data_IF_440283321771
#
_entry.id   IF_440283321771
#
_cell.length_a   1.000
_cell.length_b   1.000
_cell.length_c   1.000
_cell.angle_alpha   90.00
_cell.angle_beta   90.00
_cell.angle_gamma   90.00
#
_symmetry.space_group_name_H-M   'P 1'
#
loop_
_entity.id
_entity.type
_entity.pdbx_description
1 polymer ?
#
# COMPACT_ATOMS: atom_id res chain seq x y z
N UNK A 1 16.74 -24.21 -2.54
CA UNK A 1 16.53 -22.82 -2.00
C UNK A 1 16.52 -21.66 -3.21
N UNK A 2 14.84 -21.49 -3.09
CA UNK A 2 15.08 -20.40 -4.20
C UNK A 2 15.57 -18.87 -3.58
N UNK A 3 15.59 -17.60 -4.63
CA UNK A 3 15.80 -16.62 -4.06
C UNK A 3 14.93 -16.18 -3.11
N UNK A 4 13.40 -16.22 -3.44
CA UNK A 4 12.31 -16.01 -2.28
C UNK A 4 12.88 -16.40 -0.45
N UNK A 5 13.16 -17.72 -0.67
CA UNK A 5 13.85 -18.30 0.74
C UNK A 5 14.78 -17.48 1.30
N UNK A 6 16.44 -17.03 0.38
CA UNK A 6 17.60 -16.61 0.67
C UNK A 6 16.86 -14.98 1.59
N UNK A 7 15.72 -14.60 0.68
CA UNK A 7 15.53 -13.29 1.63
C UNK A 7 14.64 -13.10 2.91
N UNK A 8 13.50 -14.22 3.03
CA UNK A 8 13.00 -14.89 4.10
C UNK A 8 14.07 -14.72 5.42
N UNK A 9 15.05 -15.82 5.30
CA UNK A 9 16.20 -16.09 6.22
C UNK A 9 17.11 -15.10 5.89
N UNK A 10 17.53 -13.69 5.56
CA UNK A 10 17.59 -12.89 5.76
C UNK A 10 17.01 -11.61 6.93
N UNK A 11 15.68 -11.99 6.43
CA UNK A 11 14.72 -11.25 7.57
C UNK A 11 14.88 -11.46 8.72
N UNK A 12 15.08 -13.07 8.44
CA UNK A 12 15.31 -13.65 10.24
C UNK A 12 16.07 -13.33 11.21
N UNK A 13 17.46 -12.96 10.33
CA UNK A 13 18.66 -12.54 11.18
C UNK A 13 18.63 -11.14 10.63
N UNK A 14 18.50 -10.04 10.43
CA UNK A 14 17.97 -8.57 10.29
C UNK A 14 16.94 -8.32 11.08
N UNK A 15 16.09 -8.34 10.76
CA UNK A 15 14.72 -7.81 11.43
C UNK A 15 14.68 -8.05 12.93
N UNK A 16 13.98 -6.83 13.63
CA UNK A 16 14.06 -6.74 15.04
C UNK A 16 12.65 -8.49 15.15
N UNK A 17 13.30 -8.58 16.70
CA UNK A 17 12.11 -9.17 17.42
C UNK A 17 10.27 -9.25 17.14
N UNK A 18 10.58 -7.80 17.26
CA UNK A 18 8.98 -7.64 16.77
C UNK A 18 8.27 -6.83 15.60
N UNK A 19 9.33 -7.26 14.48
CA UNK A 19 8.83 -7.20 12.95
C UNK A 19 7.86 -8.28 12.65
N UNK A 20 6.38 -8.30 11.86
CA UNK A 20 6.12 -8.85 10.79
C UNK A 20 7.03 -9.64 9.63
N UNK A 21 7.49 -10.82 9.69
CA UNK A 21 8.37 -11.28 8.82
C UNK A 21 7.72 -11.90 7.43
N UNK A 22 8.06 -11.25 6.55
CA UNK A 22 7.56 -12.29 5.43
C UNK A 22 6.55 -13.97 5.06
N UNK A 23 7.09 -14.55 6.05
CA UNK A 23 6.94 -15.84 6.47
C UNK A 23 6.11 -15.92 7.54
N UNK A 24 5.96 -15.20 8.34
CA UNK A 24 4.60 -15.25 9.28
C UNK A 24 3.28 -14.47 8.76
N UNK A 25 3.09 -14.19 7.47
CA UNK A 25 1.75 -13.62 6.60
C UNK A 25 0.72 -14.61 6.47
N UNK A 26 -0.24 -13.96 7.31
CA UNK A 26 -1.66 -14.57 7.64
C UNK A 26 -2.07 -14.92 6.57
N UNK A 27 -1.47 -14.23 5.35
CA UNK A 27 -1.71 -15.53 3.82
C UNK A 27 -2.88 -14.12 3.29
N UNK A 28 -3.64 -14.36 2.17
CA UNK A 28 -4.39 -13.96 1.44
C UNK A 28 -5.85 -14.70 1.39
N UNK A 29 -7.08 -13.84 1.07
CA UNK A 29 -8.35 -14.44 1.34
C UNK A 29 -8.59 -15.86 0.17
N UNK A 30 -7.53 -15.54 -1.04
CA UNK A 30 -7.38 -16.43 -2.00
C UNK A 30 -5.81 -17.37 -1.75
N UNK A 31 -5.98 -18.12 -1.59
CA UNK A 31 -4.61 -19.12 -1.68
C UNK A 31 -4.08 -18.72 -3.49
N UNK A 32 -2.42 -18.69 -3.23
CA UNK A 32 -2.13 -18.81 -4.65
C UNK A 32 -0.65 -19.05 -4.23
N UNK A 33 -0.15 -19.38 -5.11
CA UNK A 33 1.49 -19.81 -5.69
C UNK A 33 2.71 -18.75 -5.09
N UNK A 34 3.47 -19.22 -4.57
CA UNK A 34 4.45 -18.38 -3.65
C UNK A 34 5.16 -18.12 -4.86
N UNK A 35 5.94 -16.55 -5.06
CA UNK A 35 6.78 -16.37 -6.22
C UNK A 35 8.37 -17.36 -5.72
N UNK A 36 8.81 -17.63 -6.52
CA UNK A 36 10.21 -17.94 -6.51
C UNK A 36 11.24 -17.09 -6.22
N UNK A 37 10.83 -15.82 -6.22
CA UNK A 37 11.71 -14.57 -6.52
C UNK A 37 11.62 -13.26 -5.34
N UNK A 38 10.50 -13.44 -5.12
CA UNK A 38 10.02 -12.55 -4.28
C UNK A 38 9.34 -12.77 -3.13
N UNK A 39 9.27 -12.17 -1.96
CA UNK A 39 8.59 -12.58 -0.83
C UNK A 39 7.24 -12.21 -0.74
N UNK A 40 6.17 -12.55 0.02
CA UNK A 40 4.89 -12.19 0.07
C UNK A 40 4.50 -10.12 0.14
N UNK A 41 5.38 -9.61 0.96
CA UNK A 41 5.46 -8.33 1.26
C UNK A 41 5.74 -7.10 -0.02
N UNK A 42 6.68 -8.44 -0.50
CA UNK A 42 7.35 -7.18 -1.34
C UNK A 42 6.79 -7.48 -2.80
N UNK A 43 5.96 -8.70 -2.69
CA UNK A 43 5.06 -8.68 -3.99
C UNK A 43 3.36 -7.96 -3.47
N UNK A 44 3.04 -7.66 -2.81
CA UNK A 44 1.88 -7.06 -2.55
C UNK A 44 2.29 -5.45 -2.86
N UNK A 45 3.11 -4.52 -2.58
CA UNK A 45 4.16 -3.38 -2.88
C UNK A 45 4.33 -3.68 -4.54
N UNK A 46 4.38 -4.67 -5.08
CA UNK A 46 4.87 -4.04 -6.22
C UNK A 46 3.31 -4.49 -7.39
N UNK A 47 2.31 -4.99 -6.48
CA UNK A 47 0.92 -4.91 -6.70
C UNK A 47 0.57 -3.86 -6.82
N UNK A 48 0.10 -2.85 -5.51
CA UNK A 48 0.12 -1.98 -5.00
C UNK A 48 0.19 -0.66 -6.27
N UNK A 49 1.72 -0.39 -6.37
CA UNK A 49 2.53 -0.10 -7.43
C UNK A 49 2.24 -0.15 -8.83
N UNK A 50 1.60 -1.17 -9.18
CA UNK A 50 0.97 -1.01 -10.76
C UNK A 50 -0.25 -1.24 -10.82
N UNK A 51 -1.61 -1.24 -9.79
CA UNK A 51 -2.72 -1.15 -9.64
C UNK A 51 -3.88 -0.04 -10.61
N UNK A 52 -4.75 0.09 -10.95
CA UNK A 52 -4.95 0.97 -11.63
C UNK A 52 -5.41 2.29 -10.67
N UNK A 53 -5.68 1.80 -9.29
CA UNK A 53 -5.98 2.85 -8.17
C UNK A 53 -5.31 3.18 -7.83
N UNK A 54 -4.05 2.97 -7.91
CA UNK A 54 -2.69 3.54 -7.42
C UNK A 54 -2.25 5.01 -8.93
N UNK A 55 -2.47 4.54 -9.73
CA UNK A 55 -2.12 5.45 -10.73
C UNK A 55 -3.27 6.51 -10.34
N UNK A 56 -4.46 6.39 -10.27
CA UNK A 56 -5.68 7.12 -9.97
C UNK A 56 -5.31 8.64 -9.15
N UNK A 57 -4.51 8.33 -7.65
CA UNK A 57 -4.03 8.80 -7.02
C UNK A 57 -3.45 9.89 -7.56
N UNK A 58 -2.66 10.03 -8.53
CA UNK A 58 -2.34 11.67 -9.55
C UNK A 58 -3.33 12.37 -10.01
N UNK A 59 -4.67 12.01 -10.00
CA UNK A 59 -5.86 12.63 -10.72
C UNK A 59 -6.72 13.26 -9.12
N UNK A 60 -6.08 12.57 -8.07
CA UNK A 60 -7.05 13.40 -7.22
C UNK A 60 -6.42 14.29 -5.94
N UNK A 61 -6.64 15.18 -5.92
CA UNK A 61 -5.99 16.09 -4.85
C UNK A 61 -6.30 16.09 -3.63
N UNK A 62 -5.63 16.60 -2.36
CA UNK A 62 -5.55 16.55 -1.40
C UNK A 62 -6.58 17.11 -0.47
N UNK A 63 -7.03 18.54 -0.81
CA UNK A 63 -8.05 19.66 -0.53
C UNK A 63 -8.60 20.62 -1.87
N UNK A 64 -7.96 20.59 -2.95
CA UNK A 64 -8.55 21.56 -3.51
C UNK A 64 -8.29 21.37 -5.13
N UNK A 65 -9.32 21.59 -5.86
CA UNK A 65 -9.15 21.40 -7.53
C UNK A 65 -7.57 22.12 -7.62
N UNK A 66 -6.91 21.20 -8.80
CA UNK A 66 -5.79 21.51 -9.14
C UNK A 66 -5.73 22.69 -9.99
N UNK A 67 -5.34 24.05 -9.20
CA UNK A 67 -5.37 25.40 -10.70
C UNK A 67 -3.59 25.02 -11.18
N UNK A 68 -3.62 25.43 -12.33
CA UNK A 68 -2.89 25.65 -13.04
C UNK A 68 -1.21 26.36 -12.24
N UNK A 69 -0.37 25.18 -12.15
CA UNK A 69 0.43 25.40 -11.30
C UNK A 69 1.33 24.40 -10.21
N UNK A 70 2.61 24.63 -10.01
CA UNK A 70 3.74 23.31 -9.84
C UNK A 70 3.54 23.18 -8.52
N UNK A 71 3.36 24.03 -7.37
CA UNK A 71 2.80 23.50 -5.96
C UNK A 71 1.90 22.83 -5.44
N UNK A 72 1.16 22.11 -6.23
CA UNK A 72 -0.10 21.73 -5.59
C UNK A 72 0.38 20.19 -5.34
N UNK A 73 0.22 20.03 -4.42
CA UNK A 73 0.46 18.01 -3.73
C UNK A 73 -0.58 17.13 -4.47
N UNK A 74 -0.75 16.54 -5.12
CA UNK A 74 -1.46 15.27 -5.37
C UNK A 74 -1.16 14.18 -4.69
N UNK A 75 -2.68 13.61 -4.23
CA UNK A 75 -2.51 11.98 -3.38
C UNK A 75 -1.46 11.27 -3.72
N UNK A 76 -1.35 11.13 -5.05
CA UNK A 76 0.48 10.60 -5.25
C UNK A 76 1.93 10.89 -5.04
N UNK A 77 1.81 12.17 -4.74
CA UNK A 77 2.93 12.86 -4.19
C UNK A 77 3.21 12.46 -2.68
N UNK A 78 2.02 13.07 -2.16
CA UNK A 78 1.70 12.53 -0.63
C UNK A 78 1.99 11.40 -0.37
N UNK A 79 1.35 10.13 -1.15
CA UNK A 79 1.25 8.82 -0.95
C UNK A 79 3.26 8.67 -0.69
N UNK A 80 3.57 8.54 -1.86
CA UNK A 80 5.33 8.74 -1.86
C UNK A 80 6.25 9.46 -0.86
N UNK A 81 5.62 10.36 -0.58
CA UNK A 81 6.01 11.18 0.73
C UNK A 81 6.28 10.49 1.96
N UNK A 82 5.04 9.59 2.31
CA UNK A 82 4.48 8.96 3.27
C UNK A 82 5.67 7.57 3.53
N UNK A 83 5.52 7.04 2.01
CA UNK A 83 6.12 5.90 1.99
C UNK A 83 8.24 5.92 2.12
N UNK A 84 7.91 7.05 1.87
CA UNK A 84 9.54 7.37 2.20
C UNK A 84 10.08 7.61 3.75
N UNK A 85 8.91 8.35 4.35
CA UNK A 85 9.16 8.59 5.75
C UNK A 85 9.16 7.37 6.41
N UNK A 86 8.14 6.68 6.18
CA UNK A 86 7.83 5.23 6.68
C UNK A 86 9.18 4.40 6.43
N UNK A 87 9.48 4.17 5.46
CA UNK A 87 10.61 3.20 5.24
C UNK A 87 11.92 3.45 6.30
N UNK A 88 12.43 4.98 6.15
CA UNK A 88 13.24 5.68 7.04
C UNK A 88 12.94 4.68 8.31
N UNK A 89 11.75 5.36 9.01
CA UNK A 89 11.64 4.97 10.42
C UNK A 89 11.78 3.47 10.25
N UNK A 90 10.70 2.58 9.25
CA UNK A 90 11.05 0.99 9.56
C UNK A 90 12.40 0.37 9.81
N UNK A 91 13.44 1.06 8.98
CA UNK A 91 14.80 1.06 8.87
C UNK A 91 15.44 0.98 9.94
N UNK A 92 15.38 2.33 10.80
CA UNK A 92 15.42 2.56 11.91
C UNK A 92 15.43 1.62 12.60
N UNK A 93 14.50 1.12 12.80
CA UNK A 93 13.83 -0.14 14.06
C UNK A 93 13.74 -1.02 13.50
N UNK A 94 14.60 -1.84 12.33
CA UNK A 94 14.46 -2.83 11.63
C UNK A 94 13.49 -3.39 11.48
N UNK A 95 12.29 -3.03 10.81
CA UNK A 95 10.99 -3.54 11.06
C UNK A 95 11.03 -4.08 9.31
N UNK A 96 10.18 -4.63 8.96
CA UNK A 96 9.64 -5.18 7.70
C UNK A 96 10.13 -4.24 6.71
N UNK A 97 10.36 -3.40 6.07
CA UNK A 97 10.59 -2.25 4.89
C UNK A 97 9.23 -2.58 3.63
N UNK A 98 9.48 -3.76 3.33
CA UNK A 98 8.47 -4.19 2.24
C UNK A 98 6.81 -3.73 2.37
N UNK A 99 6.63 -4.58 3.70
CA UNK A 99 5.38 -4.41 4.34
C UNK A 99 4.90 -2.73 4.79
N UNK A 100 5.88 -1.90 5.50
CA UNK A 100 5.67 -1.00 5.96
C UNK A 100 5.31 0.03 4.39
N UNK A 101 5.83 -0.59 3.45
CA UNK A 101 6.03 0.71 2.03
C UNK A 101 4.38 -0.43 1.51
N UNK A 102 4.69 -1.39 1.45
CA UNK A 102 2.84 -1.75 0.96
C UNK A 102 2.02 -1.05 1.39
N UNK A 103 2.21 -1.18 2.78
CA UNK A 103 0.55 -0.61 3.66
C UNK A 103 0.94 1.18 3.43
N UNK A 104 1.91 2.17 3.12
CA UNK A 104 1.98 3.33 3.13
C UNK A 104 1.44 3.77 1.22
N UNK A 105 1.79 2.89 0.65
CA UNK A 105 1.29 2.54 -1.05
C UNK A 105 0.05 2.72 -0.88
N UNK A 106 -0.57 1.71 0.02
CA UNK A 106 -2.26 1.63 0.02
C UNK A 106 -3.12 2.27 0.30
N UNK A 107 -2.46 2.97 1.84
CA UNK A 107 -3.41 3.49 2.77
C UNK A 107 -4.61 4.30 1.70
N UNK A 108 -4.49 4.99 0.73
CA UNK A 108 -5.04 6.34 0.19
C UNK A 108 -5.77 5.51 -0.63
N UNK A 109 -5.50 4.29 -1.57
CA UNK A 109 -6.22 3.69 -2.37
C UNK A 109 -7.60 4.16 -2.08
N UNK A 110 -8.50 3.96 -1.70
CA UNK A 110 -9.61 4.29 -1.49
C UNK A 110 -10.35 5.60 -1.41
N UNK A 111 -9.71 6.38 -0.96
CA UNK A 111 -9.71 8.05 -0.80
C UNK A 111 -10.64 8.69 -2.39
N UNK A 112 -11.61 9.44 -1.92
CA UNK A 112 -12.34 10.04 -2.84
C UNK A 112 -11.83 11.42 -3.52
N UNK A 113 -12.26 11.83 -4.63
CA UNK A 113 -11.86 13.20 -4.78
C UNK A 113 -12.31 14.33 -3.89
N UNK A 114 -11.49 15.31 -3.50
CA UNK A 114 -11.47 16.03 -2.75
C UNK A 114 -11.63 16.25 -1.48
N UNK A 115 -10.34 14.78 -1.10
CA UNK A 115 -10.07 14.46 -0.03
C UNK A 115 -11.45 14.48 1.19
N UNK A 116 -11.17 14.82 2.54
CA UNK A 116 -12.17 14.46 3.39
C UNK A 116 -13.38 15.20 3.32
N UNK A 117 -13.78 16.42 2.42
CA UNK A 117 -14.58 17.21 2.07
C UNK A 117 -15.25 16.17 1.40
N UNK A 118 -15.07 15.52 0.36
CA UNK A 118 -15.50 14.36 -0.81
C UNK A 118 -16.01 13.08 0.34
N UNK A 119 -15.17 12.59 1.29
CA UNK A 119 -15.38 11.35 1.91
C UNK A 119 -16.75 11.99 3.03
N UNK A 120 -16.82 13.29 3.62
CA UNK A 120 -17.89 13.41 4.24
C UNK A 120 -19.00 13.89 3.18
N UNK A 121 -19.20 13.93 2.52
CA UNK A 121 -20.21 14.49 1.40
C UNK A 121 -20.90 13.06 0.88
N UNK A 122 -20.10 11.97 0.94
CA UNK A 122 -20.52 10.65 1.08
C UNK A 122 -21.12 9.81 2.14
N UNK A 123 -20.26 10.20 3.60
CA UNK A 123 -21.12 9.73 4.50
C UNK A 123 -22.54 10.33 4.92
N UNK A 124 -22.78 11.63 4.46
CA UNK A 124 -24.16 12.05 4.53
C UNK A 124 -25.37 11.18 3.38
N UNK A 125 -24.97 10.47 2.55
CA UNK A 125 -25.71 9.60 1.56
C UNK A 125 -25.87 8.03 2.27
N UNK A 126 -24.52 7.61 2.73
CA UNK A 126 -24.32 6.04 3.49
C UNK A 126 -23.20 6.24 3.47
N UNK A 127 -22.79 5.44 4.38
CA UNK A 127 -22.09 4.86 5.67
C UNK A 127 -20.01 5.03 4.19
N UNK A 128 -19.32 5.70 4.69
CA UNK A 128 -18.06 5.40 3.81
C UNK A 128 -16.90 5.90 4.64
N UNK A 129 -16.22 4.91 4.80
CA UNK A 129 -14.63 5.48 4.97
C UNK A 129 -13.61 4.97 4.10
N UNK A 130 -12.53 6.09 3.89
CA UNK A 130 -11.52 5.84 2.45
C UNK A 130 -10.62 4.68 3.36
N UNK A 131 -10.25 4.54 4.33
CA UNK A 131 -9.70 2.95 4.75
C UNK A 131 -10.12 1.71 4.67
N UNK A 132 -11.37 1.64 4.98
CA UNK A 132 -12.67 0.90 4.49
C UNK A 132 -12.31 0.53 3.13
N UNK A 133 -12.62 1.29 2.54
CA UNK A 133 -12.36 1.24 0.98
C UNK A 133 -11.45 1.31 0.18
N UNK A 134 -10.24 1.54 1.00
CA UNK A 134 -8.44 1.29 0.29
C UNK A 134 -8.34 -0.44 1.03
N UNK A 135 -8.86 -0.76 1.85
CA UNK A 135 -9.07 -2.33 1.93
C UNK A 135 -10.03 -3.27 0.69
N UNK A 136 -10.84 -2.43 0.66
CA UNK A 136 -11.97 -3.29 -0.34
C UNK A 136 -11.40 -2.78 -1.99
N UNK A 137 -10.75 -1.79 -2.26
CA UNK A 137 -9.84 -2.04 -3.22
C UNK A 137 -9.04 -2.97 -3.36
N UNK A 138 -8.03 -2.90 -2.61
CA UNK A 138 -7.04 -4.30 -2.57
C UNK A 138 -7.39 -5.53 -2.56
N UNK A 139 -8.51 -5.94 -1.91
CA UNK A 139 -9.06 -7.66 -1.67
C UNK A 139 -10.30 -7.44 -2.77
N UNK A 140 -11.16 -6.76 -3.16
CA UNK A 140 -11.90 -7.07 -4.13
C UNK A 140 -11.99 -6.80 -5.35
N UNK A 141 -11.77 -5.31 -5.29
CA UNK A 141 -11.85 -4.69 -6.91
C UNK A 141 -10.26 -4.75 -7.56
N UNK A 142 -9.73 -4.33 -7.13
CA UNK A 142 -8.15 -4.52 -8.04
C UNK A 142 -7.66 -6.04 -7.63
N UNK A 143 -8.16 -6.71 -6.73
CA UNK A 143 -7.74 -7.64 -6.38
C UNK A 143 -5.76 -8.13 -6.30
N UNK A 144 -5.22 -7.37 -5.47
CA UNK A 144 -4.28 -6.82 -5.60
C UNK A 144 -3.37 -7.99 -4.93
N UNK A 145 -4.15 -8.51 -3.31
CA UNK A 145 -4.00 -9.86 -3.08
C UNK A 145 -4.10 -10.85 -3.53
N UNK A 146 -4.39 -11.35 -4.74
CA UNK A 146 -4.70 -11.86 -5.73
C UNK A 146 -3.84 -12.02 -6.85
N UNK A 147 -3.33 -12.84 -7.63
CA UNK A 147 -2.67 -12.63 -8.87
C UNK A 147 -3.70 -12.20 -9.94
N UNK A 148 -3.22 -11.29 -10.25
CA UNK A 148 -3.44 -10.45 -11.26
C UNK A 148 -2.01 -10.14 -12.16
N UNK A 149 -1.55 -10.66 -12.80
CA UNK A 149 -1.00 -10.34 -14.23
C UNK A 149 -2.37 -10.39 -15.25
#
# INVERSE_FOLDING_TARGET
MTIREQLEEREIEYLSPYATRSKDSKGRKREESQCDIRPVFQRDRDRILHCKAFRRLKQKTQVFLLPEGDHYRTRLTHTLEVSQNARTIAKALRLNEDLVEAVALGHDLGHTPFGHAGERALNNVYHFSHSEQSLRVVDSIEKIGRAHV
#
